data_IF_279401179493
#
_entry.id   IF_279401179493
#
_cell.length_a   1.000
_cell.length_b   1.000
_cell.length_c   1.000
_cell.angle_alpha   90.00
_cell.angle_beta   90.00
_cell.angle_gamma   90.00
#
_symmetry.space_group_name_H-M   'P 1'
#
loop_
_entity.id
_entity.type
_entity.pdbx_description
1 polymer ?
#
# COMPACT_ATOMS: atom_id res chain seq x y z
N UNK A 1 -16.33 -46.63 73.10
CA UNK A 1 -17.06 -47.33 71.70
C UNK A 1 -17.03 -45.97 70.35
N UNK A 2 -16.65 -46.07 69.66
CA UNK A 2 -16.46 -45.29 68.52
C UNK A 2 -17.71 -44.27 68.40
N UNK A 3 -17.56 -42.97 67.87
CA UNK A 3 -17.50 -43.23 66.51
C UNK A 3 -16.89 -41.38 66.08
N UNK A 4 -15.86 -41.60 65.06
CA UNK A 4 -16.28 -39.95 64.10
C UNK A 4 -17.66 -39.30 63.87
N UNK A 5 -17.45 -38.22 63.40
CA UNK A 5 -17.28 -37.45 62.17
C UNK A 5 -17.42 -35.99 62.59
N UNK A 6 -17.33 -35.04 61.15
CA UNK A 6 -16.55 -34.10 60.94
C UNK A 6 -17.25 -32.61 60.20
N UNK A 7 -16.47 -31.53 60.62
CA UNK A 7 -16.71 -30.13 60.04
C UNK A 7 -18.14 -29.78 59.31
N UNK A 8 -17.62 -28.55 60.56
CA UNK A 8 -17.77 -26.96 59.71
C UNK A 8 -18.57 -25.73 60.05
N UNK A 9 -17.83 -24.85 59.92
CA UNK A 9 -17.75 -23.42 59.39
C UNK A 9 -18.53 -22.18 60.84
N UNK A 10 -17.85 -21.29 60.59
CA UNK A 10 -18.51 -20.01 60.00
C UNK A 10 -18.55 -18.80 61.80
N UNK A 11 -17.95 -17.48 61.56
CA UNK A 11 -18.32 -16.59 62.76
C UNK A 11 -17.58 -16.42 64.27
N UNK A 12 -17.14 -15.27 64.57
CA UNK A 12 -17.11 -13.76 63.87
C UNK A 12 -16.33 -13.59 65.04
N UNK A 13 -15.75 -12.09 64.84
CA UNK A 13 -15.08 -10.87 65.50
C UNK A 13 -14.07 -10.94 66.69
N UNK A 14 -13.18 -10.05 67.00
CA UNK A 14 -12.28 -9.03 66.66
C UNK A 14 -11.53 -7.92 67.45
N UNK A 15 -10.66 -7.73 66.66
CA UNK A 15 -9.78 -6.52 67.34
C UNK A 15 -8.45 -6.90 68.25
N UNK A 16 -7.45 -6.33 68.39
CA UNK A 16 -6.67 -5.51 66.99
C UNK A 16 -5.48 -4.71 67.99
N UNK A 17 -4.53 -4.58 67.24
CA UNK A 17 -3.20 -4.11 68.39
C UNK A 17 -2.95 -2.70 67.56
N UNK A 18 -2.70 -2.18 68.80
CA UNK A 18 -2.32 -1.03 69.00
C UNK A 18 -1.55 -0.21 69.83
N UNK A 19 -0.57 0.41 70.10
CA UNK A 19 -0.03 1.44 69.87
C UNK A 19 1.34 1.61 70.24
N UNK A 20 2.53 1.87 69.28
CA UNK A 20 3.91 2.01 69.58
C UNK A 20 3.81 3.51 69.19
N UNK A 21 4.42 4.87 69.89
CA UNK A 21 5.52 5.59 69.29
C UNK A 21 6.09 6.31 68.30
N UNK A 22 6.43 6.85 67.75
CA UNK A 22 7.06 7.62 66.71
C UNK A 22 6.98 8.47 65.54
N UNK A 23 7.26 9.66 66.07
CA UNK A 23 7.46 11.25 65.67
C UNK A 23 6.67 11.44 64.37
N UNK A 24 5.72 12.81 63.97
CA UNK A 24 5.05 13.35 63.43
C UNK A 24 6.02 14.38 63.44
N UNK A 25 6.74 14.86 62.19
CA UNK A 25 7.83 15.69 62.09
C UNK A 25 7.10 15.94 60.55
N UNK A 26 6.73 17.80 60.90
CA UNK A 26 6.27 18.40 60.17
C UNK A 26 7.58 18.41 58.73
N UNK A 27 6.46 18.41 58.01
CA UNK A 27 6.66 18.58 56.01
C UNK A 27 5.67 20.19 55.74
N UNK A 28 6.55 21.06 55.74
CA UNK A 28 6.06 22.61 55.03
C UNK A 28 6.01 22.00 53.68
N UNK A 29 5.70 22.74 52.96
CA UNK A 29 5.57 22.58 51.06
C UNK A 29 7.11 23.27 50.61
N UNK A 30 7.74 22.78 50.46
CA UNK A 30 8.81 23.13 49.65
C UNK A 30 8.17 23.24 48.24
N UNK A 31 8.08 24.42 47.83
CA UNK A 31 7.92 24.97 46.47
C UNK A 31 8.61 24.10 45.41
N UNK A 32 8.42 23.24 44.86
CA UNK A 32 9.47 22.51 44.06
C UNK A 32 9.78 23.76 42.71
N UNK A 33 10.68 24.40 42.39
CA UNK A 33 10.72 25.07 41.42
C UNK A 33 10.66 23.81 39.98
N UNK A 34 9.63 24.66 39.08
CA UNK A 34 9.77 23.20 38.44
C UNK A 34 11.12 23.84 37.17
N UNK A 35 11.52 22.36 36.83
CA UNK A 35 12.56 22.77 36.45
C UNK A 35 12.61 22.87 34.55
N UNK A 36 13.06 24.09 34.16
CA UNK A 36 12.80 25.10 32.98
C UNK A 36 13.98 23.75 32.26
N UNK A 37 12.95 23.06 31.53
CA UNK A 37 13.95 22.07 29.77
C UNK A 37 15.17 23.30 29.05
N UNK A 38 16.24 22.90 29.41
CA UNK A 38 17.21 23.90 28.21
C UNK A 38 17.67 22.52 27.06
N UNK A 39 18.10 23.36 26.02
CA UNK A 39 18.90 22.34 25.11
C UNK A 39 20.21 22.89 25.28
N UNK A 40 21.38 22.10 25.46
CA UNK A 40 22.50 22.10 24.94
C UNK A 40 22.98 22.97 23.73
N UNK A 41 23.39 24.06 22.88
CA UNK A 41 23.82 24.48 22.23
C UNK A 41 25.14 23.05 21.38
N UNK A 42 24.59 22.89 20.45
CA UNK A 42 25.57 21.98 19.78
C UNK A 42 26.65 22.62 18.91
N UNK A 43 27.21 23.95 19.08
CA UNK A 43 28.10 23.97 18.44
C UNK A 43 29.24 24.04 18.61
N UNK A 44 30.30 22.90 18.12
CA UNK A 44 31.26 22.33 18.85
C UNK A 44 32.46 23.10 17.45
N UNK A 45 33.65 24.02 18.40
CA UNK A 45 34.52 24.85 17.52
C UNK A 45 35.85 23.82 17.88
N UNK A 46 36.25 23.62 16.83
CA UNK A 46 37.40 22.89 16.60
C UNK A 46 39.01 23.47 15.81
N UNK A 47 39.88 23.66 16.99
CA UNK A 47 40.97 24.46 16.67
C UNK A 47 41.65 23.79 15.59
N UNK A 48 42.11 24.03 14.51
CA UNK A 48 42.96 23.80 13.44
C UNK A 48 44.66 23.83 13.63
N UNK A 49 45.15 22.95 13.95
CA UNK A 49 47.00 23.16 13.97
C UNK A 49 47.87 23.06 12.63
N UNK A 50 49.12 23.77 12.95
CA UNK A 50 49.97 23.32 11.77
C UNK A 50 50.53 22.23 11.88
N UNK A 51 50.09 21.03 12.81
CA UNK A 51 50.99 20.18 13.00
C UNK A 51 50.30 19.32 13.87
N UNK A 52 50.61 18.15 13.88
CA UNK A 52 50.00 16.71 15.04
C UNK A 52 50.64 16.72 16.11
N UNK A 53 50.09 17.71 16.96
CA UNK A 53 50.37 17.89 18.16
C UNK A 53 49.54 19.05 19.02
N UNK A 54 49.58 19.27 20.76
CA UNK A 54 49.04 20.58 21.34
C UNK A 54 49.98 21.23 21.44
N UNK A 55 51.24 21.43 20.75
CA UNK A 55 52.29 22.39 21.01
C UNK A 55 52.38 22.95 19.81
N UNK A 56 51.76 22.57 18.41
CA UNK A 56 51.81 23.45 17.26
C UNK A 56 50.35 24.84 17.30
N UNK A 57 50.96 25.66 16.38
CA UNK A 57 50.38 27.16 16.38
C UNK A 57 48.48 26.91 16.10
N UNK A 58 47.67 27.38 15.96
CA UNK A 58 46.53 27.28 15.32
C UNK A 58 46.41 28.06 14.30
N UNK A 59 45.67 27.68 13.45
CA UNK A 59 45.78 28.29 11.95
C UNK A 59 44.58 28.23 11.62
N UNK A 60 43.41 27.57 12.24
CA UNK A 60 41.86 27.97 12.07
C UNK A 60 41.35 27.48 13.00
N UNK A 61 39.55 27.81 12.95
CA UNK A 61 38.86 27.01 13.65
C UNK A 61 37.52 26.10 12.50
N UNK A 62 37.42 25.26 12.51
CA UNK A 62 35.98 24.37 12.27
C UNK A 62 35.07 24.40 12.82
N UNK A 63 34.28 24.23 12.15
CA UNK A 63 32.75 24.84 13.09
C UNK A 63 32.17 23.04 12.59
N UNK A 64 31.23 22.76 13.65
CA UNK A 64 30.16 21.53 13.59
C UNK A 64 29.15 21.85 12.11
N UNK A 65 29.82 20.93 11.26
CA UNK A 65 28.47 20.36 10.08
C UNK A 65 29.87 21.15 8.76
N UNK A 66 31.02 21.75 8.95
CA UNK A 66 31.62 21.94 7.79
C UNK A 66 32.20 20.72 6.99
N UNK A 67 32.27 20.39 6.03
CA UNK A 67 32.40 19.14 4.78
C UNK A 67 34.22 19.51 5.21
N UNK A 68 34.80 18.48 5.32
CA UNK A 68 36.28 18.25 5.70
C UNK A 68 36.80 17.58 4.40
N UNK A 69 37.85 17.45 3.69
CA UNK A 69 38.55 16.35 3.32
C UNK A 69 39.66 15.51 4.22
N UNK A 70 39.95 14.12 3.85
CA UNK A 70 40.95 13.61 5.29
C UNK A 70 42.16 13.84 4.30
N UNK A 71 43.46 13.78 4.41
CA UNK A 71 44.36 13.87 3.64
C UNK A 71 45.32 12.79 4.45
N UNK A 72 45.63 12.43 5.40
CA UNK A 72 46.41 11.75 6.42
C UNK A 72 45.99 11.90 7.73
N UNK A 73 45.94 10.70 8.15
CA UNK A 73 46.42 9.90 9.50
C UNK A 73 47.54 9.65 9.84
N UNK A 74 48.15 10.02 11.39
CA UNK A 74 49.16 10.00 11.74
C UNK A 74 48.73 10.51 13.75
N UNK A 75 49.23 9.41 14.50
CA UNK A 75 49.80 9.40 15.92
C UNK A 75 48.30 10.03 16.48
N UNK A 76 47.06 9.30 16.54
CA UNK A 76 45.77 10.11 16.93
C UNK A 76 45.43 11.70 16.30
N UNK A 77 46.27 12.09 15.08
CA UNK A 77 45.46 13.03 14.77
C UNK A 77 45.52 13.06 13.38
N UNK A 78 44.72 13.96 12.59
CA UNK A 78 44.16 13.72 10.95
C UNK A 78 44.55 15.04 10.18
N UNK A 79 45.38 15.07 9.44
CA UNK A 79 45.60 16.12 8.82
C UNK A 79 44.34 16.15 7.33
N UNK A 80 43.48 17.34 7.83
CA UNK A 80 42.38 17.70 6.74
C UNK A 80 43.11 19.05 6.07
N UNK A 81 41.98 18.79 4.91
CA UNK A 81 41.08 20.34 4.15
C UNK A 81 40.27 20.62 4.23
N UNK A 82 40.50 21.72 4.67
CA UNK A 82 39.12 22.77 4.87
C UNK A 82 39.03 23.65 3.48
N UNK A 83 37.87 23.54 2.57
CA UNK A 83 37.56 24.72 1.64
C UNK A 83 36.86 25.81 2.46
N UNK A 84 37.95 26.46 2.38
CA UNK A 84 37.18 28.25 3.05
C UNK A 84 36.10 28.60 1.99
N UNK A 85 34.97 29.58 2.75
CA UNK A 85 34.08 30.39 1.98
C UNK A 85 34.38 31.35 0.82
N UNK A 86 35.78 31.51 0.94
CA UNK A 86 36.50 32.76 0.33
C UNK A 86 37.67 31.75 -1.07
N UNK A 87 37.26 30.54 -0.98
CA UNK A 87 38.16 30.05 -1.73
C UNK A 87 39.42 29.67 -1.40
N UNK A 88 39.94 30.43 -0.48
CA UNK A 88 41.38 29.77 0.34
C UNK A 88 41.13 28.40 1.10
N UNK A 89 41.60 27.28 0.17
CA UNK A 89 42.01 26.05 1.10
C UNK A 89 42.83 25.89 1.92
N UNK A 90 42.83 25.82 3.31
CA UNK A 90 43.24 25.77 4.59
C UNK A 90 43.77 24.35 5.33
N UNK A 91 44.93 23.83 5.06
CA UNK A 91 45.61 22.57 5.46
C UNK A 91 46.31 22.82 6.99
N UNK A 92 45.58 21.96 7.89
CA UNK A 92 45.63 21.39 9.21
C UNK A 92 45.44 20.31 9.82
N UNK A 93 46.00 19.79 11.25
CA UNK A 93 45.69 19.02 12.19
C UNK A 93 44.82 19.54 12.74
N UNK A 94 43.72 18.20 12.75
CA UNK A 94 42.90 17.86 13.66
C UNK A 94 42.86 16.51 14.97
N UNK A 95 42.51 16.65 15.59
CA UNK A 95 42.49 15.53 16.82
C UNK A 95 41.47 14.36 16.09
N UNK A 96 41.78 12.82 16.33
CA UNK A 96 40.98 11.86 15.51
C UNK A 96 39.47 11.71 16.28
N UNK A 97 39.28 12.04 17.27
CA UNK A 97 37.93 11.85 18.24
C UNK A 97 36.68 12.80 17.68
N UNK A 98 37.14 13.72 16.75
CA UNK A 98 36.30 14.50 16.01
C UNK A 98 35.55 14.52 14.75
N UNK A 99 35.87 13.59 14.38
CA UNK A 99 35.50 13.34 13.02
C UNK A 99 34.74 12.02 12.50
N UNK A 100 33.41 12.35 12.69
CA UNK A 100 32.47 11.33 12.31
C UNK A 100 32.35 11.31 11.05
N UNK A 101 32.10 9.90 10.58
CA UNK A 101 31.90 9.54 9.42
C UNK A 101 30.49 9.84 8.76
N UNK A 102 29.26 9.44 10.00
CA UNK A 102 28.01 10.16 9.38
C UNK A 102 27.45 11.90 9.59
N UNK A 103 26.82 12.19 8.29
CA UNK A 103 26.41 13.30 8.65
C UNK A 103 26.10 14.02 9.56
N UNK A 104 26.06 14.86 9.77
CA UNK A 104 25.02 15.60 10.87
C UNK A 104 23.67 15.58 11.23
N UNK A 105 22.92 15.12 12.36
CA UNK A 105 21.62 15.09 12.58
C UNK A 105 20.86 16.33 12.11
N UNK A 106 21.41 17.25 11.80
CA UNK A 106 20.50 18.77 11.50
C UNK A 106 20.60 18.34 9.80
N UNK A 107 21.14 17.68 8.97
CA UNK A 107 21.32 17.52 7.85
C UNK A 107 20.29 16.09 7.64
N UNK A 108 20.31 15.40 8.33
CA UNK A 108 18.99 14.17 7.86
C UNK A 108 17.93 14.24 8.58
N UNK A 109 18.06 15.66 9.78
CA UNK A 109 16.72 16.26 9.53
C UNK A 109 15.86 16.57 8.12
N UNK A 110 16.48 17.61 7.69
CA UNK A 110 16.10 18.42 6.59
C UNK A 110 15.82 17.50 5.61
N UNK A 111 16.92 16.37 5.17
CA UNK A 111 16.46 15.45 4.24
C UNK A 111 15.64 14.60 4.72
N UNK A 112 14.85 13.97 6.09
CA UNK A 112 13.64 13.23 5.90
C UNK A 112 12.66 14.52 6.30
N UNK A 113 12.60 15.54 6.70
CA UNK A 113 11.61 16.35 6.26
C UNK A 113 11.00 16.63 5.01
N UNK A 114 11.83 16.80 3.64
CA UNK A 114 12.18 16.54 2.42
C UNK A 114 11.34 15.30 2.05
N UNK A 115 11.45 14.30 2.66
CA UNK A 115 11.04 12.90 2.48
C UNK A 115 9.71 12.48 2.52
N UNK A 116 9.37 12.93 4.09
CA UNK A 116 7.68 12.78 4.42
C UNK A 116 6.99 13.93 3.15
N UNK A 117 7.60 14.85 2.81
CA UNK A 117 6.52 16.05 1.99
C UNK A 117 6.73 15.22 0.77
N UNK A 118 7.94 14.94 0.47
CA UNK A 118 7.36 13.55 -1.15
C UNK A 118 6.57 12.61 -1.00
N UNK A 119 7.27 11.70 -0.10
CA UNK A 119 6.29 10.80 0.56
C UNK A 119 4.46 11.26 0.40
N UNK A 120 4.19 11.98 1.11
CA UNK A 120 2.70 12.64 1.10
C UNK A 120 2.25 12.96 -0.26
N UNK A 121 2.88 13.39 -1.16
CA UNK A 121 2.30 13.63 -2.16
C UNK A 121 2.01 12.77 -3.08
N UNK A 122 3.01 11.66 -3.22
CA UNK A 122 3.16 10.50 -3.98
C UNK A 122 2.04 9.58 -3.25
N UNK A 123 1.72 9.85 -1.83
CA UNK A 123 0.41 8.83 -1.21
C UNK A 123 -0.80 9.01 -1.85
N UNK A 124 -1.11 10.82 -2.14
CA UNK A 124 -2.26 11.34 -2.51
C UNK A 124 -2.61 11.15 -3.95
N UNK A 125 -1.09 11.46 -4.57
CA UNK A 125 -1.62 10.88 -5.82
C UNK A 125 -2.49 9.13 -6.40
N UNK A 126 -1.24 8.34 -5.80
CA UNK A 126 -1.67 6.97 -5.70
C UNK A 126 -3.43 6.79 -4.94
N UNK A 127 -3.46 7.42 -4.34
CA UNK A 127 -5.32 7.54 -3.56
C UNK A 127 -6.33 7.85 -4.98
N UNK A 128 -5.32 9.42 -5.26
CA UNK A 128 -6.43 9.65 -6.54
C UNK A 128 -6.28 8.47 -7.77
N UNK A 129 -5.51 7.97 -7.90
CA UNK A 129 -5.49 6.85 -9.04
C UNK A 129 -6.33 6.00 -8.82
N UNK A 130 -5.68 5.19 -7.35
CA UNK A 130 -6.93 4.33 -6.86
C UNK A 130 -8.51 4.30 -7.03
N UNK A 131 -8.82 5.88 -6.57
CA UNK A 131 -9.63 6.34 -6.93
C UNK A 131 -10.62 6.20 -8.11
N UNK A 132 -9.83 7.09 -8.94
CA UNK A 132 -10.28 7.11 -10.48
C UNK A 132 -10.00 5.71 -11.44
N UNK A 133 -9.08 4.52 -11.06
CA UNK A 133 -9.26 3.08 -11.36
C UNK A 133 -10.75 2.71 -10.79
N UNK A 134 -11.17 2.60 -9.32
CA UNK A 134 -12.75 1.91 -9.23
C UNK A 134 -13.47 2.86 -10.17
N UNK A 135 -14.19 3.99 -10.10
CA UNK A 135 -14.45 4.45 -10.79
C UNK A 135 -14.62 4.26 -12.22
N UNK A 136 -13.61 3.86 -13.08
CA UNK A 136 -13.47 3.20 -14.14
C UNK A 136 -13.97 1.89 -14.62
N UNK A 137 -13.79 0.98 -13.67
CA UNK A 137 -14.08 -0.01 -12.93
C UNK A 137 -15.67 -0.64 -13.06
N UNK A 138 -16.53 0.41 -11.93
CA UNK A 138 -17.79 0.87 -12.21
C UNK A 138 -18.65 1.30 -13.41
N UNK A 139 -17.62 2.02 -13.89
CA UNK A 139 -18.59 2.75 -15.28
C UNK A 139 -18.55 1.37 -15.93
N UNK A 140 -16.95 0.87 -16.49
CA UNK A 140 -17.17 -0.31 -17.51
C UNK A 140 -18.35 -1.58 -16.81
N UNK A 141 -18.08 -1.71 -15.70
CA UNK A 141 -18.93 -2.78 -15.15
C UNK A 141 -20.75 -2.32 -15.29
N UNK A 142 -21.01 -1.27 -15.54
CA UNK A 142 -22.54 -0.42 -15.75
C UNK A 142 -22.30 -0.34 -17.43
N UNK A 143 -21.66 -0.39 -18.54
CA UNK A 143 -21.69 -0.15 -19.61
C UNK A 143 -21.81 -1.76 -20.05
N UNK A 144 -20.95 -2.61 -19.69
CA UNK A 144 -21.11 -3.88 -19.93
C UNK A 144 -22.26 -4.73 -19.79
N UNK A 145 -23.09 -4.42 -18.41
CA UNK A 145 -24.46 -4.69 -18.17
C UNK A 145 -25.47 -4.04 -18.93
N UNK A 146 -25.14 -2.69 -19.75
CA UNK A 146 -26.22 -2.41 -20.43
C UNK A 146 -26.13 -2.69 -22.04
N UNK A 147 -24.98 -3.23 -22.42
CA UNK A 147 -24.54 -3.99 -23.63
C UNK A 147 -25.35 -5.60 -23.39
N UNK A 148 -25.19 -6.03 -22.53
CA UNK A 148 -25.91 -7.28 -22.27
C UNK A 148 -27.57 -7.25 -22.44
N UNK A 149 -27.66 -6.43 -21.61
CA UNK A 149 -29.57 -6.08 -21.77
C UNK A 149 -29.80 -6.18 -23.35
N UNK A 150 -28.94 -4.90 -24.30
CA UNK A 150 -29.42 -4.68 -25.25
C UNK A 150 -29.18 -5.72 -26.33
N UNK A 151 -28.14 -6.40 -26.01
CA UNK A 151 -28.05 -8.04 -26.83
C UNK A 151 -29.31 -8.74 -26.67
N UNK A 152 -29.81 -8.88 -25.50
CA UNK A 152 -31.06 -9.42 -25.25
C UNK A 152 -32.19 -8.90 -25.96
N UNK A 153 -32.36 -7.61 -26.11
CA UNK A 153 -33.22 -7.25 -26.18
C UNK A 153 -33.48 -7.27 -28.12
N UNK A 154 -32.27 -6.68 -28.78
CA UNK A 154 -31.56 -7.16 -30.26
C UNK A 154 -32.54 -8.98 -30.13
N UNK A 155 -31.62 -9.51 -29.49
CA UNK A 155 -32.19 -10.95 -29.93
C UNK A 155 -33.87 -11.60 -29.81
N UNK A 156 -34.13 -10.55 -29.00
CA UNK A 156 -35.45 -11.02 -28.95
C UNK A 156 -36.01 -10.28 -29.78
N UNK A 157 -35.91 -8.88 -30.44
CA UNK A 157 -36.83 -8.37 -30.87
C UNK A 157 -36.30 -9.26 -33.04
N UNK A 158 -35.40 -9.57 -33.35
CA UNK A 158 -35.16 -10.44 -34.26
C UNK A 158 -35.90 -11.57 -33.88
N UNK A 159 -35.85 -12.75 -32.91
CA UNK A 159 -37.19 -13.90 -33.47
C UNK A 159 -38.69 -13.05 -33.06
N UNK A 160 -38.99 -12.03 -32.57
CA UNK A 160 -40.26 -11.70 -33.16
C UNK A 160 -40.62 -11.02 -34.53
N UNK A 161 -39.54 -10.50 -35.03
CA UNK A 161 -39.43 -10.23 -36.62
C UNK A 161 -39.79 -11.50 -37.45
N UNK A 162 -38.71 -12.56 -37.03
CA UNK A 162 -38.40 -13.82 -37.40
C UNK A 162 -39.64 -14.98 -37.17
N UNK A 163 -40.78 -14.31 -36.27
CA UNK A 163 -41.80 -15.70 -35.96
C UNK A 163 -42.92 -15.38 -36.64
N UNK A 164 -42.93 -14.08 -37.35
CA UNK A 164 -44.22 -13.89 -38.30
C UNK A 164 -44.57 -14.15 -39.44
N UNK A 165 -43.05 -14.35 -40.26
CA UNK A 165 -42.90 -14.79 -41.57
C UNK A 165 -42.81 -16.55 -41.41
N UNK A 166 -42.81 -17.07 -40.59
CA UNK A 166 -42.58 -18.66 -40.90
C UNK A 166 -43.14 -19.09 -41.17
N UNK A 167 -43.26 -19.24 -42.33
CA UNK A 167 -43.79 -20.01 -43.21
C UNK A 167 -42.60 -21.35 -43.26
N UNK A 168 -43.13 -22.43 -42.40
CA UNK A 168 -41.62 -23.23 -42.68
C UNK A 168 -41.29 -23.64 -44.07
N UNK A 169 -40.14 -23.68 -44.50
CA UNK A 169 -39.50 -23.42 -46.08
C UNK A 169 -40.29 -24.91 -46.30
N UNK A 170 -40.45 -25.79 -45.36
CA UNK A 170 -40.55 -27.43 -45.69
C UNK A 170 -41.74 -27.80 -45.71
N UNK A 171 -42.66 -26.64 -45.37
CA UNK A 171 -44.34 -26.72 -46.27
C UNK A 171 -44.51 -26.54 -47.63
N UNK A 172 -43.58 -25.53 -47.91
CA UNK A 172 -43.48 -24.98 -49.74
C UNK A 172 -43.05 -26.42 -50.28
N UNK A 173 -41.62 -27.03 -49.77
CA UNK A 173 -41.26 -28.38 -50.34
C UNK A 173 -42.25 -29.35 -50.01
N UNK A 174 -43.32 -29.21 -49.01
CA UNK A 174 -44.02 -30.87 -49.20
C UNK A 174 -45.02 -30.55 -49.77
N UNK A 175 -45.38 -29.47 -50.13
CA UNK A 175 -46.87 -29.03 -51.21
C UNK A 175 -46.34 -29.12 -52.59
N UNK A 176 -45.03 -29.30 -53.09
CA UNK A 176 -44.84 -29.21 -54.76
C UNK A 176 -44.26 -30.87 -54.77
N UNK A 177 -43.64 -31.45 -53.33
CA UNK A 177 -43.96 -32.91 -53.24
C UNK A 177 -45.33 -33.89 -53.70
N UNK A 178 -46.27 -33.47 -52.69
CA UNK A 178 -47.74 -33.46 -52.64
C UNK A 178 -47.97 -33.52 -54.24
N UNK A 179 -48.52 -32.39 -54.81
CA UNK A 179 -48.71 -31.99 -55.98
C UNK A 179 -48.08 -33.05 -56.79
N UNK A 180 -46.65 -33.15 -57.18
CA UNK A 180 -45.82 -34.29 -57.80
C UNK A 180 -46.36 -35.57 -57.70
N UNK A 181 -46.31 -36.11 -56.58
CA UNK A 181 -47.20 -37.58 -55.91
C UNK A 181 -48.33 -37.75 -56.60
N UNK A 182 -49.27 -36.54 -56.78
CA UNK A 182 -50.71 -36.77 -56.85
C UNK A 182 -51.04 -36.86 -58.42
N UNK A 183 -49.89 -35.87 -59.10
CA UNK A 183 -49.79 -35.85 -60.88
C UNK A 183 -49.07 -36.88 -61.03
N UNK A 184 -48.22 -37.69 -60.77
CA UNK A 184 -47.26 -38.39 -61.14
C UNK A 184 -48.79 -40.46 -61.11
N UNK A 185 -49.11 -40.46 -60.26
CA UNK A 185 -50.64 -41.36 -59.48
C UNK A 185 -51.46 -41.47 -60.48
N UNK A 186 -52.06 -39.76 -61.08
CA UNK A 186 -52.91 -40.24 -62.10
C UNK A 186 -52.47 -40.60 -63.65
N UNK A 187 -51.24 -40.05 -63.89
CA UNK A 187 -50.67 -40.50 -65.22
C UNK A 187 -50.35 -41.90 -65.35
N UNK A 188 -49.83 -42.75 -63.66
CA UNK A 188 -49.80 -44.32 -63.52
C UNK A 188 -51.04 -45.13 -63.97
N UNK A 189 -52.04 -44.39 -63.40
CA UNK A 189 -53.01 -45.04 -62.62
C UNK A 189 -53.99 -45.22 -64.22
N UNK A 190 -54.05 -43.98 -65.67
CA UNK A 190 -54.18 -43.67 -66.72
C UNK A 190 -53.20 -44.70 -67.81
N UNK A 191 -52.03 -44.40 -67.47
CA UNK A 191 -51.39 -45.71 -68.47
C UNK A 191 -51.43 -46.95 -68.58
N UNK A 192 -51.85 -47.93 -67.19
CA UNK A 192 -52.11 -48.91 -67.25
C UNK A 192 -53.38 -49.38 -67.87
N UNK A 193 -54.06 -48.40 -68.21
CA UNK A 193 -55.03 -48.98 -69.05
C UNK A 193 -55.28 -49.12 -70.45
N UNK A 194 -53.92 -49.47 -70.78
CA UNK A 194 -53.76 -49.75 -72.66
C UNK A 194 -53.30 -51.40 -72.25
N UNK A 195 -54.21 -52.51 -71.90
CA UNK A 195 -54.22 -53.71 -72.19
C UNK A 195 -55.24 -53.98 -73.40
N UNK A 196 -54.42 -54.15 -74.36
CA UNK A 196 -54.75 -55.50 -75.53
C UNK A 196 -55.99 -55.85 -76.14
N UNK A 197 -56.13 -54.63 -77.25
CA UNK A 197 -56.81 -55.28 -78.40
C UNK A 197 -56.44 -56.25 -79.16
N UNK A 198 -56.83 -57.23 -78.89
CA UNK A 198 -56.39 -58.60 -79.67
C UNK A 198 -57.23 -58.23 -80.87
N UNK A 199 -56.52 -57.96 -82.39
CA UNK A 199 -56.90 -58.07 -83.50
C UNK A 199 -56.91 -59.53 -83.93
N UNK A 200 -58.18 -60.01 -84.20
CA UNK A 200 -58.76 -61.51 -85.03
C UNK A 200 -58.51 -60.59 -86.68
N UNK A 201 -57.61 -61.53 -87.30
CA UNK A 201 -58.05 -62.01 -88.62
C UNK A 201 -58.57 -63.66 -88.58
#
# INVERSE_FOLDING_TARGET
MSMRRPVSNFFSTCIGIAIAFGALAAASPTAAWAAENGWVRGEIRLNIRTGAGTQFKIVGVAKTGDGVEILKREDGWTKIRLAGNTGKTREGWIPEGYLNASPPPTLRLAQAEEEVSRLTSEFNTLQEETQALREKEAALTSADSVQATHIEELTRENMKLHAGDRYPEWITGASILAAGMLLGSLIYRASTRRQQTRIRL
#
